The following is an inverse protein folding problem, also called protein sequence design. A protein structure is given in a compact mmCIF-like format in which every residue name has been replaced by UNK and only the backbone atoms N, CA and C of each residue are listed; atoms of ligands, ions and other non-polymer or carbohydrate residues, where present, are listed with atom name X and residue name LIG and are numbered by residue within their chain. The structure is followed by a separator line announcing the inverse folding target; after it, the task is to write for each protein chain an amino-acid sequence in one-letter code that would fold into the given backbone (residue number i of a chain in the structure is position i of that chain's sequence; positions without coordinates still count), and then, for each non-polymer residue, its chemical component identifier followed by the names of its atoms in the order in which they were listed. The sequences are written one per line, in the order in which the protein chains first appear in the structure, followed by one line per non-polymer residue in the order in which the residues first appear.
data_IF_263785858381
#
_entry.id   IF_263785858381
#
_cell.length_a   1.000
_cell.length_b   1.000
_cell.length_c   1.000
_cell.angle_alpha   90.00
_cell.angle_beta   90.00
_cell.angle_gamma   90.00
#
_symmetry.space_group_name_H-M   'P 1'
#
loop_
_entity.id
_entity.type
_entity.pdbx_description
1 polymer ?
#
# COMPACT_ATOMS: atom_id res chain seq x y z
N UNK A 1 2.45 -41.86 -1.06
CA UNK A 1 1.85 -41.00 -0.03
C UNK A 1 2.20 -39.45 -0.22
N UNK A 2 1.21 -39.17 -0.52
CA UNK A 2 1.27 -37.06 -1.04
C UNK A 2 0.81 -36.11 0.05
N UNK A 3 1.58 -35.95 0.46
CA UNK A 3 1.76 -34.53 1.57
C UNK A 3 0.89 -33.60 1.26
N UNK A 4 -0.16 -33.10 1.64
CA UNK A 4 -1.43 -32.11 1.73
C UNK A 4 -0.59 -31.23 2.00
N UNK A 5 -0.21 -30.03 1.37
CA UNK A 5 0.16 -28.76 1.29
C UNK A 5 -0.74 -28.37 1.51
N UNK A 6 -1.33 -27.48 2.90
CA UNK A 6 -2.25 -26.71 3.40
C UNK A 6 -2.11 -25.09 2.75
N UNK A 7 -3.10 -25.06 1.68
CA UNK A 7 -2.73 -23.75 1.00
C UNK A 7 -3.84 -22.57 2.42
N UNK A 8 -2.82 -21.63 2.66
CA UNK A 8 -3.22 -20.69 3.94
C UNK A 8 -4.43 -19.76 2.61
N UNK A 9 -5.25 -20.08 2.89
CA UNK A 9 -6.38 -19.21 2.10
C UNK A 9 -6.60 -17.83 2.95
N UNK A 10 -5.84 -16.86 2.64
CA UNK A 10 -5.88 -15.63 3.22
C UNK A 10 -7.16 -15.12 3.30
N UNK A 11 -7.93 -14.90 3.97
CA UNK A 11 -9.20 -14.16 3.67
C UNK A 11 -8.79 -13.03 2.84
N UNK A 12 -10.31 -12.29 2.30
CA UNK A 12 -9.62 -10.96 2.01
C UNK A 12 -9.78 -10.15 3.39
N UNK A 13 -8.41 -9.22 3.68
CA UNK A 13 -8.28 -8.57 4.91
C UNK A 13 -9.00 -7.51 4.63
N UNK A 14 -9.69 -6.66 5.13
CA UNK A 14 -9.72 -5.15 5.17
C UNK A 14 -8.67 -4.34 4.49
N UNK A 15 -9.08 -4.04 3.93
CA UNK A 15 -7.80 -2.53 3.60
C UNK A 15 -7.26 -1.94 4.82
N UNK A 16 -6.52 -1.30 4.57
CA UNK A 16 -5.99 -0.13 5.69
C UNK A 16 -6.74 0.83 5.63
N UNK A 17 -7.46 1.96 6.71
CA UNK A 17 -8.28 3.14 6.36
C UNK A 17 -7.40 3.58 5.53
N UNK A 18 -5.74 4.10 5.88
CA UNK A 18 -4.84 4.98 5.32
C UNK A 18 -4.31 4.67 3.44
N UNK A 19 -5.31 3.59 2.93
CA UNK A 19 -4.86 3.10 1.60
C UNK A 19 -5.65 3.75 0.42
N UNK A 20 -5.00 4.47 -0.52
CA UNK A 20 -5.53 5.35 -1.74
C UNK A 20 -5.44 3.97 -2.80
N UNK A 21 -6.37 4.43 -3.83
CA UNK A 21 -6.17 4.42 -4.99
C UNK A 21 -5.12 4.82 -6.05
N UNK A 22 -4.43 5.90 -5.54
CA UNK A 22 -3.30 6.50 -6.05
C UNK A 22 -2.09 5.24 -5.13
N UNK A 23 -2.02 4.95 -4.36
CA UNK A 23 -0.98 3.46 -3.90
C UNK A 23 -1.30 2.28 -4.31
N UNK A 24 -2.64 1.73 -4.67
CA UNK A 24 -3.05 0.75 -5.88
C UNK A 24 -2.34 0.97 -7.41
N UNK A 25 -2.14 2.18 -7.82
CA UNK A 25 -2.02 2.92 -9.02
C UNK A 25 -0.26 2.56 -9.15
N UNK A 26 0.57 3.17 -8.08
CA UNK A 26 1.97 3.27 -7.69
C UNK A 26 2.24 1.48 -7.43
N UNK A 27 1.41 0.78 -6.80
CA UNK A 27 1.54 -0.48 -6.13
C UNK A 27 1.86 -1.56 -8.05
N UNK A 28 0.51 -1.31 -8.80
CA UNK A 28 0.69 -1.70 -10.13
C UNK A 28 1.88 -1.65 -11.21
N UNK A 29 2.22 -0.36 -11.36
CA UNK A 29 3.56 0.14 -12.23
C UNK A 29 4.60 -0.47 -11.52
N UNK A 30 4.90 -0.35 -10.35
CA UNK A 30 5.75 -0.93 -9.48
C UNK A 30 6.24 -2.40 -10.24
N UNK A 31 4.59 -3.02 -10.16
CA UNK A 31 4.75 -4.90 -10.37
C UNK A 31 4.80 -4.98 -11.82
N UNK A 32 4.51 -4.26 -12.53
CA UNK A 32 4.72 -4.23 -14.15
C UNK A 32 6.36 -3.63 -14.60
N UNK A 33 6.81 -2.80 -14.27
CA UNK A 33 8.19 -3.23 -14.22
C UNK A 33 9.12 -3.72 -13.25
N UNK A 34 8.79 -4.24 -12.61
CA UNK A 34 9.18 -5.51 -12.28
C UNK A 34 9.49 -7.12 -13.24
N UNK A 35 8.18 -7.02 -13.61
CA UNK A 35 7.93 -8.24 -14.55
C UNK A 35 8.90 -7.65 -15.60
N UNK A 36 8.80 -6.64 -16.25
CA UNK A 36 9.90 -6.13 -17.70
C UNK A 36 11.00 -6.41 -17.36
N UNK A 37 11.59 -6.09 -16.40
CA UNK A 37 12.75 -6.09 -15.96
C UNK A 37 13.30 -7.44 -15.64
N UNK A 38 12.75 -8.50 -14.86
CA UNK A 38 12.90 -9.62 -14.84
C UNK A 38 12.52 -10.54 -15.90
N UNK A 39 11.92 -10.06 -17.06
CA UNK A 39 11.75 -10.78 -18.41
C UNK A 39 13.16 -10.25 -18.90
N UNK A 40 13.67 -8.95 -18.96
CA UNK A 40 14.64 -8.67 -20.51
C UNK A 40 15.96 -9.17 -19.81
N UNK A 41 16.16 -9.35 -18.16
CA UNK A 41 17.65 -9.79 -17.39
C UNK A 41 17.74 -11.26 -18.11
N UNK A 42 16.81 -11.85 -18.66
CA UNK A 42 17.08 -13.50 -19.17
C UNK A 42 17.59 -12.92 -20.30
N UNK A 43 17.67 -12.11 -21.00
CA UNK A 43 17.60 -12.53 -23.01
C UNK A 43 18.90 -11.72 -22.69
N UNK A 44 20.05 -12.81 -23.35
CA UNK A 44 21.33 -12.73 -23.71
C UNK A 44 21.49 -11.20 -24.94
N UNK A 45 22.38 -10.70 -24.54
CA UNK A 45 22.75 -10.00 -25.60
C UNK A 45 21.93 -8.37 -25.09
N UNK A 46 21.45 -8.28 -24.18
CA UNK A 46 20.61 -6.47 -23.90
C UNK A 46 21.10 -6.16 -23.08
N UNK A 47 22.06 -5.73 -22.40
CA UNK A 47 22.57 -5.03 -21.11
C UNK A 47 21.77 -3.96 -21.08
N UNK A 48 22.12 -3.19 -22.18
CA UNK A 48 21.51 -1.72 -21.74
C UNK A 48 19.71 -1.73 -21.66
N UNK A 49 19.44 -2.05 -22.50
CA UNK A 49 17.55 -2.68 -21.71
C UNK A 49 17.53 -3.04 -20.51
N UNK A 50 18.49 -4.23 -20.41
CA UNK A 50 18.25 -4.87 -18.44
C UNK A 50 18.67 -3.31 -17.88
N UNK A 51 19.53 -3.04 -17.69
CA UNK A 51 20.10 -1.59 -17.08
C UNK A 51 18.41 -0.53 -17.05
N UNK A 52 17.87 -0.03 -17.95
CA UNK A 52 17.21 1.17 -18.25
C UNK A 52 15.98 0.15 -17.49
N UNK A 53 15.57 -0.84 -17.85
CA UNK A 53 14.71 -1.50 -16.76
C UNK A 53 14.83 -1.59 -15.39
N UNK A 54 15.62 -1.67 -15.43
CA UNK A 54 16.22 -2.18 -13.39
C UNK A 54 16.04 -0.27 -12.94
N UNK A 55 16.80 0.74 -13.73
CA UNK A 55 16.67 1.82 -13.37
C UNK A 55 15.39 1.89 -13.02
N UNK A 56 14.73 2.33 -13.97
CA UNK A 56 13.17 2.11 -14.06
C UNK A 56 12.12 1.65 -12.67
N UNK A 57 12.57 0.23 -12.64
CA UNK A 57 11.45 -0.37 -11.37
C UNK A 57 12.33 0.44 -9.98
N UNK A 58 13.58 0.21 -9.75
CA UNK A 58 14.36 1.04 -8.89
C UNK A 58 13.71 2.62 -8.42
N UNK A 59 13.42 3.26 -9.31
CA UNK A 59 12.26 4.60 -9.37
C UNK A 59 11.91 4.34 -9.01
N UNK A 60 10.68 3.72 -9.35
CA UNK A 60 9.34 3.06 -9.04
C UNK A 60 8.87 3.06 -8.03
N UNK A 61 9.80 1.87 -7.78
CA UNK A 61 9.95 1.39 -6.16
C UNK A 61 10.11 2.62 -5.11
N UNK A 62 11.62 3.19 -5.08
CA UNK A 62 11.68 4.19 -4.47
C UNK A 62 10.60 5.41 -4.08
N UNK A 63 9.88 5.65 -5.10
CA UNK A 63 8.80 6.21 -5.19
C UNK A 63 7.73 5.81 -4.34
N UNK A 64 6.98 4.81 -4.68
CA UNK A 64 5.90 3.60 -4.07
C UNK A 64 6.49 4.01 -2.64
N UNK A 65 7.71 3.61 -1.85
CA UNK A 65 7.85 3.39 -0.77
C UNK A 65 7.88 5.06 0.15
N UNK A 66 8.28 5.67 -1.03
CA UNK A 66 8.34 6.80 -0.34
C UNK A 66 6.92 7.82 0.13
N UNK A 67 5.82 7.36 -0.99
CA UNK A 67 4.37 7.69 -0.89
C UNK A 67 3.49 7.01 0.29
N UNK A 68 3.90 5.54 0.43
CA UNK A 68 3.86 5.24 1.35
C UNK A 68 3.73 5.65 2.98
N UNK A 69 4.95 6.07 2.71
CA UNK A 69 5.81 6.30 4.09
C UNK A 69 4.80 7.68 4.40
N UNK A 70 4.82 8.84 3.59
CA UNK A 70 3.61 9.72 3.41
C UNK A 70 2.34 10.18 3.77
N UNK A 71 2.22 8.74 3.09
CA UNK A 71 0.45 8.55 3.38
C UNK A 71 -0.28 7.91 5.06
N UNK A 72 0.77 7.25 5.06
CA UNK A 72 0.92 6.52 7.01
C UNK A 72 1.35 7.88 7.72
N UNK A 73 1.92 8.27 7.61
CA UNK A 73 2.38 9.45 8.51
C UNK A 73 1.52 11.03 8.24
N UNK A 74 1.23 11.05 7.16
CA UNK A 74 -0.40 11.88 7.19
C UNK A 74 -1.62 11.82 7.88
N UNK A 75 -1.64 10.04 7.53
CA UNK A 75 -3.18 9.48 8.18
C UNK A 75 -3.08 9.66 9.70
N UNK A 76 -1.60 9.22 10.08
CA UNK A 76 -1.43 9.50 11.86
C UNK A 76 -1.64 10.77 12.24
N UNK A 77 -0.96 11.97 11.52
CA UNK A 77 -1.40 13.21 11.94
C UNK A 77 -2.70 13.40 12.08
N UNK A 78 -3.34 13.76 11.11
CA UNK A 78 -4.83 13.56 11.31
C UNK A 78 -5.52 12.97 11.90
N UNK A 79 -5.09 11.66 12.53
CA UNK A 79 -5.71 10.68 13.45
C UNK A 79 -5.94 11.02 14.23
N UNK A 80 -4.47 11.48 15.04
CA UNK A 80 -3.84 12.43 16.16
C UNK A 80 -4.62 14.23 16.84
N UNK A 81 -4.50 14.61 15.55
CA UNK A 81 -5.09 15.77 15.29
C UNK A 81 -7.05 16.07 15.89
N UNK A 82 -7.38 14.92 15.46
CA UNK A 82 -9.21 14.94 15.45
C UNK A 82 -9.51 13.75 16.47
N UNK A 83 -8.48 12.69 16.15
CA UNK A 83 -8.96 11.97 17.34
C UNK A 83 -8.71 11.84 19.06
N UNK A 84 -7.36 12.12 19.02
CA UNK A 84 -6.16 12.03 20.00
C UNK A 84 -6.64 13.19 21.22
N UNK A 85 -7.03 13.99 20.66
CA UNK A 85 -7.39 15.23 21.45
C UNK A 85 -8.98 14.45 22.67
N UNK A 86 -9.45 13.73 22.06
CA UNK A 86 -10.43 13.89 22.66
C UNK A 86 -10.85 12.10 23.75
N UNK A 87 -9.54 11.51 22.82
CA UNK A 87 -9.96 10.04 23.58
C UNK A 87 -8.36 9.54 22.89
N UNK A 88 -7.10 9.85 23.46
CA UNK A 88 -5.59 9.32 22.78
C UNK A 88 -5.57 7.72 22.72
N UNK A 89 -6.51 7.15 23.47
CA UNK A 89 -6.15 5.75 23.94
C UNK A 89 -6.77 4.75 23.29
N UNK A 90 -8.31 5.14 23.38
CA UNK A 90 -9.46 4.01 23.11
C UNK A 90 -9.61 4.14 21.76
N UNK A 91 -8.79 4.98 20.98
CA UNK A 91 -9.15 5.08 19.01
C UNK A 91 -8.04 4.05 18.61
N UNK A 92 -6.47 4.51 19.51
CA UNK A 92 -5.52 3.66 19.09
C UNK A 92 -5.97 2.62 19.16
N UNK A 93 -6.33 2.01 20.54
CA UNK A 93 -6.60 0.40 21.10
C UNK A 93 -7.75 -0.49 20.28
N UNK A 94 -8.89 0.33 20.05
CA UNK A 94 -9.77 -0.05 18.64
C UNK A 94 -9.31 -0.57 17.15
N UNK A 95 -8.02 0.30 16.90
CA UNK A 95 -7.41 0.34 15.81
C UNK A 95 -6.52 -1.01 16.14
N UNK A 96 -6.03 -1.26 17.10
CA UNK A 96 -4.80 -2.60 17.38
C UNK A 96 -5.57 -3.72 17.06
N UNK A 97 -6.88 -3.77 17.67
CA UNK A 97 -7.67 -4.79 17.81
C UNK A 97 -8.55 -5.42 16.81
N UNK A 98 -8.32 -4.35 15.39
CA UNK A 98 -9.16 -4.28 14.38
C UNK A 98 -11.03 -4.28 14.88
N UNK A 99 -10.99 -3.68 15.21
CA UNK A 99 -12.41 -3.53 15.81
C UNK A 99 -13.34 -2.17 15.04
N UNK A 100 -14.31 -2.26 14.69
CA UNK A 100 -14.63 -1.26 13.63
C UNK A 100 -14.29 -0.05 13.34
N UNK A 101 -13.89 0.31 12.08
CA UNK A 101 -12.96 1.99 11.75
C UNK A 101 -13.93 3.15 11.94
N UNK A 102 -15.54 2.60 12.03
CA UNK A 102 -16.54 3.77 12.21
C UNK A 102 -15.99 5.05 12.71
N UNK A 103 -15.43 5.25 14.01
CA UNK A 103 -14.67 6.36 14.18
C UNK A 103 -13.76 7.30 13.15
N UNK A 104 -13.08 6.28 12.63
CA UNK A 104 -11.53 6.53 11.71
C UNK A 104 -11.97 7.14 10.64
N UNK A 105 -13.34 6.74 9.59
CA UNK A 105 -13.69 7.04 8.35
C UNK A 105 -14.31 8.70 8.21
N UNK A 106 -14.54 8.98 9.60
CA UNK A 106 -15.05 10.55 9.16
C UNK A 106 -13.84 11.46 9.56
N UNK A 107 -12.59 11.06 9.68
CA UNK A 107 -11.64 11.87 9.90
C UNK A 107 -10.96 11.69 8.21
N UNK A 108 -11.21 11.40 7.47
CA UNK A 108 -10.57 10.72 6.24
C UNK A 108 -11.22 11.71 4.73
N UNK A 109 -11.65 12.87 4.28
CA UNK A 109 -12.42 12.82 3.64
C UNK A 109 -11.43 13.55 2.25
N UNK A 110 -10.73 12.88 1.74
CA UNK A 110 -9.99 13.60 1.13
C UNK A 110 -9.99 12.39 -0.43
N UNK A 111 -10.53 11.20 -0.72
CA UNK A 111 -10.60 10.53 -1.65
C UNK A 111 -12.12 10.19 -2.02
N UNK A 112 -13.78 10.88 -1.51
CA UNK A 112 -14.71 10.84 -1.99
C UNK A 112 -15.35 11.56 -3.43
N UNK A 113 -14.72 10.89 -4.51
CA UNK A 113 -15.27 11.54 -6.00
C UNK A 113 -16.92 11.34 -5.39
N UNK A 114 -17.10 13.04 -4.78
CA UNK A 114 -18.52 13.24 -5.06
C UNK A 114 -19.21 12.78 -6.42
N UNK A 115 -19.41 12.12 -6.60
CA UNK A 115 -20.32 11.41 -7.75
C UNK A 115 -21.97 12.29 -7.14
N UNK A 116 -22.54 13.13 -8.03
CA UNK A 116 -23.49 13.96 -7.95
C UNK A 116 -24.66 13.42 -7.93
#
# INVERSE_FOLDING_TARGET
MAKATKRFVRGKGKRAVWWTEQLNDLKGRVARARKKWQLTRKREGNLEGNERCRFEYQGLLKHYKKAIKERKVLWWRNFVRFVGNADPWGAVYKLCRNETNEGLIGVWDGDRKTET
#
